data_IF_221079774970
#
_entry.id   IF_221079774970
#
_cell.length_a   1.000
_cell.length_b   1.000
_cell.length_c   1.000
_cell.angle_alpha   90.00
_cell.angle_beta   90.00
_cell.angle_gamma   90.00
#
_symmetry.space_group_name_H-M   'P 1'
#
loop_
_entity.id
_entity.type
_entity.pdbx_description
1 polymer ?
#
# COMPACT_ATOMS: atom_id res chain seq x y z
N UNK A 1 -24.11 10.74 5.07
CA UNK A 1 -23.28 9.03 4.61
C UNK A 1 -21.49 9.10 5.39
N UNK A 2 -21.69 8.32 6.29
CA UNK A 2 -20.54 8.30 7.53
C UNK A 2 -19.50 7.78 6.85
N UNK A 3 -18.53 8.09 6.99
CA UNK A 3 -16.76 8.12 6.04
C UNK A 3 -16.50 6.93 6.72
N UNK A 4 -16.86 5.77 7.71
CA UNK A 4 -16.16 5.40 8.59
C UNK A 4 -15.68 3.28 7.63
N UNK A 5 -15.76 3.05 6.61
CA UNK A 5 -15.62 2.39 5.45
C UNK A 5 -15.04 3.12 4.82
N UNK A 6 -13.88 3.98 4.69
CA UNK A 6 -13.29 4.04 3.29
C UNK A 6 -11.61 4.53 3.94
N UNK A 7 -10.68 3.62 3.29
CA UNK A 7 -9.21 4.25 3.25
C UNK A 7 -9.03 5.20 2.74
N UNK A 8 -8.08 6.57 2.56
CA UNK A 8 -7.95 7.14 1.31
C UNK A 8 -6.21 7.20 1.63
N UNK A 9 -5.91 7.19 0.38
CA UNK A 9 -4.42 7.04 -0.04
C UNK A 9 -3.68 8.51 0.79
N UNK A 10 -4.63 9.71 1.02
CA UNK A 10 -3.28 10.06 1.73
C UNK A 10 -3.11 10.19 3.02
N UNK A 11 -4.10 9.19 3.74
CA UNK A 11 -3.62 8.82 4.85
C UNK A 11 -2.29 7.89 4.98
N UNK A 12 -2.51 7.20 3.86
CA UNK A 12 -1.08 6.09 3.63
C UNK A 12 0.15 7.14 3.27
N UNK A 13 0.22 8.10 2.81
CA UNK A 13 1.04 9.14 1.80
C UNK A 13 1.73 9.74 3.60
N UNK A 14 0.53 9.95 4.39
CA UNK A 14 0.98 10.99 5.82
C UNK A 14 1.77 9.93 6.48
N UNK A 15 1.62 8.62 7.07
CA UNK A 15 2.43 7.55 7.70
C UNK A 15 3.56 7.98 6.61
N UNK A 16 3.99 7.46 5.30
CA UNK A 16 4.80 6.80 4.86
C UNK A 16 5.93 8.20 5.15
N UNK A 17 5.56 9.37 5.31
CA UNK A 17 6.42 10.58 5.11
C UNK A 17 6.66 10.44 7.49
N UNK A 18 5.82 10.08 7.98
CA UNK A 18 5.89 10.29 9.44
C UNK A 18 6.91 8.97 9.79
N UNK A 19 7.20 7.52 9.26
CA UNK A 19 7.75 6.80 9.63
C UNK A 19 9.05 6.48 8.66
N UNK A 20 8.74 6.68 7.17
CA UNK A 20 10.09 6.68 6.24
C UNK A 20 10.07 7.54 5.49
N UNK A 21 10.55 8.93 6.20
CA UNK A 21 10.88 9.89 5.56
C UNK A 21 11.78 10.13 4.37
N UNK A 22 12.46 8.91 4.22
CA UNK A 22 13.25 9.07 3.01
C UNK A 22 12.94 8.64 1.61
N UNK A 23 11.70 8.01 2.05
CA UNK A 23 10.73 7.20 0.96
C UNK A 23 10.20 7.97 0.15
N UNK A 24 10.82 8.75 -0.48
CA UNK A 24 9.99 9.90 -1.65
C UNK A 24 9.93 8.97 -3.07
N UNK A 25 10.28 8.34 -3.23
CA UNK A 25 10.16 7.09 -4.48
C UNK A 25 8.33 6.89 -3.95
N UNK A 26 8.71 6.43 -2.81
CA UNK A 26 6.78 5.54 -2.83
C UNK A 26 5.96 6.63 -2.58
N UNK A 27 6.09 7.84 -1.76
CA UNK A 27 5.44 8.82 -2.11
C UNK A 27 4.95 9.77 -3.01
N UNK A 28 5.77 9.74 -3.85
CA UNK A 28 5.71 10.35 -5.54
C UNK A 28 4.79 8.93 -5.72
N UNK A 29 5.02 7.64 -5.98
CA UNK A 29 4.18 7.12 -6.54
C UNK A 29 3.42 7.28 -6.38
N UNK A 30 2.18 7.03 -5.05
CA UNK A 30 1.03 7.08 -4.57
C UNK A 30 0.51 8.22 -5.00
N UNK A 31 1.07 9.73 -4.91
CA UNK A 31 0.33 10.80 -5.27
C UNK A 31 -0.39 10.49 -6.77
N UNK A 32 0.96 9.79 -7.44
CA UNK A 32 0.15 9.76 -8.91
C UNK A 32 -0.60 8.24 -8.73
N UNK A 33 -1.39 7.80 -8.15
CA UNK A 33 -1.92 6.50 -8.51
C UNK A 33 -3.30 6.82 -8.80
N UNK A 34 -3.96 6.04 -9.51
CA UNK A 34 -4.90 6.34 -10.54
C UNK A 34 -6.26 6.24 -9.06
N UNK A 35 -5.73 5.16 -8.20
CA UNK A 35 -7.05 4.53 -7.27
C UNK A 35 -6.31 5.97 -5.99
N UNK A 36 -7.25 6.55 -5.24
CA UNK A 36 -7.11 7.34 -4.20
C UNK A 36 -7.97 7.06 -3.33
N UNK A 37 -9.02 5.70 -2.82
CA UNK A 37 -9.53 5.89 -1.93
C UNK A 37 -10.27 4.34 -2.05
N UNK A 38 -10.51 3.89 -1.04
CA UNK A 38 -10.84 2.36 -1.34
C UNK A 38 -11.75 1.74 -0.13
N UNK A 39 -12.76 1.08 -0.34
CA UNK A 39 -13.15 0.10 0.89
C UNK A 39 -12.24 -0.54 1.87
N UNK A 40 -12.28 -0.29 3.41
CA UNK A 40 -11.74 -0.91 3.99
C UNK A 40 -11.31 -2.37 3.83
N UNK A 41 -10.07 -3.05 2.99
CA UNK A 41 -10.31 -4.37 3.25
C UNK A 41 -8.87 -5.22 3.64
N UNK A 42 -8.53 -6.38 3.37
CA UNK A 42 -7.20 -7.11 4.13
C UNK A 42 -5.98 -6.46 2.87
N UNK A 43 -6.64 -7.09 1.43
CA UNK A 43 -5.80 -6.57 0.77
C UNK A 43 -6.11 -5.43 -0.59
N UNK A 44 -4.89 -4.83 -1.11
CA UNK A 44 -5.22 -3.53 -2.11
C UNK A 44 -4.14 -3.70 -3.32
N UNK A 45 -4.52 -3.90 -3.99
CA UNK A 45 -3.53 -4.06 -5.60
C UNK A 45 -3.31 -2.94 -6.14
N UNK A 46 -2.60 -1.73 -6.16
CA UNK A 46 -2.38 -0.48 -7.00
C UNK A 46 -1.38 -1.14 -8.35
N UNK A 47 -1.12 -1.74 -8.49
CA UNK A 47 -0.52 -2.92 -9.91
C UNK A 47 -0.77 -3.87 -10.37
N UNK A 48 -0.72 -4.28 -11.36
CA UNK A 48 -1.29 -5.85 -12.18
C UNK A 48 -0.08 -6.62 -11.36
N UNK A 49 -0.80 -7.73 -10.81
CA UNK A 49 -0.20 -8.88 -9.40
C UNK A 49 0.17 -9.70 -11.33
N UNK A 50 -0.37 -9.65 -11.44
CA UNK A 50 0.20 -11.18 -12.84
C UNK A 50 1.08 -11.53 -13.34
N UNK A 51 1.48 -12.42 -13.16
CA UNK A 51 3.09 -13.29 -13.66
C UNK A 51 4.47 -13.00 -12.19
N UNK A 52 4.04 -12.48 -11.26
CA UNK A 52 4.86 -11.72 -10.23
C UNK A 52 6.14 -12.23 -10.83
N UNK A 53 7.63 -11.31 -10.67
CA UNK A 53 8.89 -11.51 -10.84
C UNK A 53 9.21 -12.10 -12.13
N UNK A 54 8.20 -12.45 -13.21
CA UNK A 54 8.94 -12.68 -14.98
C UNK A 54 8.87 -11.50 -15.91
N UNK A 55 10.08 -11.61 -17.02
CA UNK A 55 9.78 -10.70 -17.38
C UNK A 55 9.05 -10.44 -18.35
N UNK A 56 8.68 -8.33 -17.89
CA UNK A 56 7.33 -7.72 -18.77
C UNK A 56 6.22 -7.56 -17.76
N UNK A 57 6.24 -8.34 -16.50
CA UNK A 57 4.91 -8.18 -15.24
C UNK A 57 5.44 -7.17 -15.03
N UNK A 58 4.55 -6.20 -14.37
CA UNK A 58 4.10 -4.84 -13.50
C UNK A 58 5.15 -5.29 -11.87
N UNK A 59 4.63 -6.63 -11.44
CA UNK A 59 4.83 -6.51 -10.41
C UNK A 59 6.71 -7.52 -10.33
N UNK A 60 7.50 -6.17 -10.02
CA UNK A 60 8.71 -6.99 -9.91
C UNK A 60 9.29 -7.03 -8.40
N UNK A 61 9.29 -7.42 -7.36
CA UNK A 61 8.86 -7.87 -6.01
C UNK A 61 10.71 -7.21 -5.77
N UNK A 62 10.57 -6.02 -4.64
CA UNK A 62 11.97 -5.13 -4.05
C UNK A 62 11.79 -6.22 -2.43
N UNK A 63 11.11 -5.58 -1.75
CA UNK A 63 11.19 -5.37 -0.33
C UNK A 63 9.72 -5.33 0.30
N UNK A 64 9.44 -5.57 1.87
CA UNK A 64 8.14 -4.67 2.44
C UNK A 64 8.52 -3.86 3.22
N UNK A 65 8.02 -3.07 3.61
CA UNK A 65 7.76 -1.96 4.66
C UNK A 65 6.42 -2.41 5.42
N UNK A 66 6.32 -2.16 6.64
CA UNK A 66 5.79 -2.27 7.82
C UNK A 66 5.59 -0.90 8.21
N UNK A 67 4.22 -0.26 8.47
CA UNK A 67 3.55 0.63 8.89
C UNK A 67 2.63 0.79 9.62
N UNK A 68 2.46 1.68 10.79
CA UNK A 68 1.61 1.37 11.65
C UNK A 68 0.68 2.36 11.99
N UNK A 69 -0.54 2.57 11.71
CA UNK A 69 -1.68 3.34 11.67
C UNK A 69 -2.54 3.05 12.99
N UNK A 70 -3.31 4.41 13.35
CA UNK A 70 -3.43 4.33 14.89
C UNK A 70 -4.83 3.47 14.73
N UNK A 71 -5.47 3.66 14.25
CA UNK A 71 -6.93 2.82 13.89
C UNK A 71 -6.74 1.64 12.93
N UNK A 72 -6.11 1.55 12.11
CA UNK A 72 -5.98 0.32 11.25
C UNK A 72 -5.16 -0.24 11.18
N UNK A 73 -3.71 -0.56 12.74
CA UNK A 73 -3.13 -1.46 13.13
C UNK A 73 -1.95 -1.40 12.35
N UNK A 74 -1.17 -2.53 11.85
CA UNK A 74 0.01 -2.83 11.16
C UNK A 74 -0.54 -3.10 9.42
N UNK A 75 0.15 -2.08 8.82
CA UNK A 75 -0.11 -2.19 7.50
C UNK A 75 0.66 -2.24 7.20
N UNK A 76 1.09 -3.60 5.94
CA UNK A 76 2.40 -4.09 4.97
C UNK A 76 2.05 -3.55 3.73
N UNK A 77 3.20 -2.70 2.95
CA UNK A 77 3.91 -2.75 1.70
C UNK A 77 4.35 -3.28 0.84
N UNK A 78 3.49 -4.16 -0.11
CA UNK A 78 5.16 -4.41 -0.97
C UNK A 78 5.66 -3.36 -1.47
N UNK A 79 6.56 -3.20 -1.69
CA UNK A 79 7.53 -2.26 -2.40
C UNK A 79 8.13 -3.36 -3.86
N UNK A 80 7.88 -2.87 -4.68
CA UNK A 80 8.53 -3.22 -6.20
C UNK A 80 9.50 -2.33 -7.22
N UNK A 81 10.08 -2.91 -7.58
CA UNK A 81 11.51 -2.39 -7.88
C UNK A 81 11.04 -1.26 -8.89
N UNK A 82 12.11 -0.11 -8.65
CA UNK A 82 11.46 1.21 -9.07
C UNK A 82 10.97 2.30 -7.90
N UNK A 83 10.61 1.85 -6.86
CA UNK A 83 10.12 2.55 -5.92
C UNK A 83 8.60 2.83 -5.96
N UNK A 84 8.22 1.55 -6.30
CA UNK A 84 6.49 1.31 -7.06
C UNK A 84 6.19 0.79 -5.45
N UNK A 85 4.51 1.03 -5.49
CA UNK A 85 3.92 0.36 -3.86
C UNK A 85 2.84 -0.35 -4.80
N UNK A 86 3.29 -1.71 -4.84
CA UNK A 86 2.50 -3.10 -5.42
C UNK A 86 1.51 -3.07 -5.14
N UNK A 87 1.46 -3.92 -3.80
CA UNK A 87 0.29 -4.42 -2.62
C UNK A 87 0.17 -3.37 -1.61
N UNK A 88 -0.92 -3.46 -0.56
CA UNK A 88 -1.21 -3.10 0.65
C UNK A 88 -1.97 -4.17 1.35
N UNK A 89 -1.29 -4.49 2.71
CA UNK A 89 -2.09 -5.33 3.47
C UNK A 89 -2.29 -4.87 4.65
N UNK A 90 -3.52 -4.70 5.21
CA UNK A 90 -4.07 -4.50 6.69
C UNK A 90 -4.47 -5.51 6.81
N UNK A 91 -3.23 -6.05 8.01
CA UNK A 91 -3.09 -7.32 8.74
C UNK A 91 -4.51 -7.57 10.22
N UNK A 92 -4.97 -5.87 10.04
CA UNK A 92 -6.50 -5.88 11.32
C UNK A 92 -7.67 -6.36 10.33
N UNK A 93 -7.41 -6.44 8.91
CA UNK A 93 -8.75 -7.18 8.41
C UNK A 93 -8.67 -8.84 7.69
N UNK A 94 -7.39 -9.52 8.28
CA UNK A 94 -7.06 -10.85 7.73
C UNK A 94 -7.74 -11.91 8.94
N UNK A 95 -8.21 -12.66 8.34
CA UNK A 95 -9.08 -13.67 8.62
C UNK A 95 -8.29 -14.30 10.03
N UNK A 96 -8.65 -14.61 11.21
CA UNK A 96 -7.62 -15.63 12.18
C UNK A 96 -8.66 -16.57 12.20
N UNK A 97 -8.22 -17.78 11.76
CA UNK A 97 -9.00 -19.33 12.01
C UNK A 97 -8.37 -20.27 12.94
#
# INVERSE_FOLDING_TARGET
MSSQGIFKIEWLIELIKEQEPDRLDLINHLKKSEIKEWYKRAYVGLVNAIKPNQPGSEWQFEENIELHHPTEGTIILDILKGGRVGGIEFLKYIPHY
#
